data_IF_995026439163
#
_entry.id   IF_995026439163
#
_cell.length_a   1.000
_cell.length_b   1.000
_cell.length_c   1.000
_cell.angle_alpha   90.00
_cell.angle_beta   90.00
_cell.angle_gamma   90.00
#
_symmetry.space_group_name_H-M   'P 1'
#
loop_
_entity.id
_entity.type
_entity.pdbx_description
1 polymer ?
#
# COMPACT_ATOMS: atom_id res chain seq x y z
N UNK A 1 6.43 44.84 -29.46
CA UNK A 1 6.07 44.08 -28.43
C UNK A 1 5.39 42.94 -28.53
N UNK A 2 6.88 42.00 -28.64
CA UNK A 2 6.18 40.24 -28.24
C UNK A 2 5.33 39.97 -27.06
N UNK A 3 4.29 39.43 -27.31
CA UNK A 3 3.18 39.37 -26.00
C UNK A 3 4.02 37.59 -25.54
N UNK A 4 4.87 38.15 -24.58
CA UNK A 4 5.26 36.45 -24.21
C UNK A 4 4.20 36.16 -23.15
N UNK A 5 3.57 34.79 -23.98
CA UNK A 5 2.25 34.35 -23.21
C UNK A 5 3.17 33.44 -22.55
N UNK A 6 3.26 33.31 -20.45
CA UNK A 6 3.45 32.72 -19.77
C UNK A 6 2.66 31.36 -19.94
N UNK A 7 3.17 30.34 -20.65
CA UNK A 7 2.70 29.19 -20.68
C UNK A 7 2.71 28.78 -18.81
N UNK A 8 1.29 28.66 -18.17
CA UNK A 8 1.09 28.02 -17.29
C UNK A 8 1.32 26.53 -17.16
N UNK A 9 2.77 25.86 -16.44
CA UNK A 9 2.71 24.60 -16.42
C UNK A 9 2.13 24.10 -15.42
N UNK A 10 0.87 23.36 -15.98
CA UNK A 10 -0.47 23.06 -15.65
C UNK A 10 0.40 21.73 -14.58
N UNK A 11 1.23 22.01 -13.31
CA UNK A 11 1.74 20.82 -12.48
C UNK A 11 0.33 20.60 -12.12
N UNK A 12 -0.61 19.44 -12.55
CA UNK A 12 -1.03 18.43 -12.21
C UNK A 12 -0.86 17.43 -11.37
N UNK A 13 -0.55 17.87 -10.25
CA UNK A 13 0.25 16.97 -9.42
C UNK A 13 -1.24 16.65 -8.37
N UNK A 14 -1.17 15.10 -9.09
CA UNK A 14 -2.16 14.41 -8.56
C UNK A 14 -2.59 13.72 -7.05
N UNK A 15 -3.01 14.97 -6.77
CA UNK A 15 -3.42 14.94 -5.18
C UNK A 15 -4.69 14.29 -4.93
N UNK A 16 -4.27 13.10 -4.08
CA UNK A 16 -5.35 12.38 -3.81
C UNK A 16 -5.91 12.76 -2.71
N UNK A 17 -6.98 12.81 -2.50
CA UNK A 17 -7.94 13.29 -1.00
C UNK A 17 -7.81 12.17 -0.45
N UNK A 18 -7.77 12.58 0.93
CA UNK A 18 -7.41 11.51 2.13
C UNK A 18 -8.28 9.97 1.73
N UNK A 19 -9.67 10.45 1.37
CA UNK A 19 -10.65 8.65 0.99
C UNK A 19 -9.87 7.99 0.10
N UNK A 20 -9.81 9.44 -0.81
CA UNK A 20 -9.01 8.22 -2.58
C UNK A 20 -7.86 7.08 -1.62
N UNK A 21 -7.14 8.01 -1.18
CA UNK A 21 -6.03 7.08 -0.34
C UNK A 21 -6.18 6.07 0.22
N UNK A 22 -7.10 6.62 1.35
CA UNK A 22 -7.58 4.95 2.34
C UNK A 22 -8.25 4.06 1.26
N UNK A 23 -9.20 4.20 0.78
CA UNK A 23 -10.07 3.38 -0.34
C UNK A 23 -9.09 2.54 -1.02
N UNK A 24 -8.23 3.03 -1.57
CA UNK A 24 -7.00 2.51 -2.39
C UNK A 24 -6.12 1.76 -1.67
N UNK A 25 -5.78 1.69 -0.34
CA UNK A 25 -5.24 1.34 0.76
C UNK A 25 -6.40 0.00 1.20
N UNK A 26 -7.50 -0.13 1.31
CA UNK A 26 -8.32 -0.63 1.94
C UNK A 26 -8.29 -1.94 0.79
N UNK A 27 -8.29 -1.79 -0.79
CA UNK A 27 -8.46 -2.49 -1.75
C UNK A 27 -7.24 -3.06 -1.51
N UNK A 28 -5.96 -2.67 -1.79
CA UNK A 28 -4.71 -3.01 -1.79
C UNK A 28 -4.24 -3.95 -0.70
N UNK A 29 -4.91 -4.10 0.39
CA UNK A 29 -4.32 -4.30 1.41
C UNK A 29 -5.29 -6.13 2.28
N UNK A 30 -7.01 -5.63 1.21
CA UNK A 30 -8.07 -6.71 1.49
C UNK A 30 -8.61 -6.35 2.90
N UNK A 31 -8.52 -4.96 3.31
CA UNK A 31 -9.12 -4.14 4.84
C UNK A 31 -10.30 -3.45 4.60
N UNK A 32 -10.94 -3.95 5.38
CA UNK A 32 -12.21 -2.96 5.03
C UNK A 32 -12.29 -1.87 6.28
N UNK A 33 -12.08 -1.78 7.48
CA UNK A 33 -11.31 -0.78 8.33
C UNK A 33 -9.97 -0.71 8.93
N UNK A 34 -9.58 0.29 8.04
CA UNK A 34 -7.69 0.55 9.03
C UNK A 34 -8.27 0.58 10.49
N UNK A 35 -7.70 0.30 11.45
CA UNK A 35 -7.03 0.14 13.10
C UNK A 35 -6.02 1.36 13.22
N UNK A 36 -4.99 0.96 12.39
CA UNK A 36 -4.16 2.02 12.77
C UNK A 36 -2.45 1.32 11.51
N UNK A 37 -1.49 1.90 11.67
CA UNK A 37 -0.39 1.52 10.88
C UNK A 37 0.58 0.81 11.90
N UNK A 38 1.53 -0.30 10.96
CA UNK A 38 2.50 -0.50 11.55
C UNK A 38 3.80 0.21 11.54
N UNK A 39 5.08 0.24 12.28
CA UNK A 39 5.90 1.38 12.44
C UNK A 39 6.04 1.80 10.99
N UNK A 40 6.17 0.50 9.77
CA UNK A 40 6.78 0.30 8.39
C UNK A 40 6.16 1.43 7.64
N UNK A 41 4.38 2.00 8.51
CA UNK A 41 3.59 2.53 7.50
C UNK A 41 2.74 1.36 6.88
N UNK A 42 2.71 0.02 6.90
CA UNK A 42 2.04 -1.00 6.64
C UNK A 42 0.29 -0.48 7.55
N UNK A 43 -0.85 -0.33 6.30
CA UNK A 43 -2.15 -0.18 7.05
C UNK A 43 -2.69 -1.95 7.85
N UNK A 44 -3.13 -1.80 8.83
CA UNK A 44 -3.91 -3.30 9.68
C UNK A 44 -4.65 -3.06 10.45
N UNK A 45 -5.85 -3.69 10.07
CA UNK A 45 -7.05 -3.76 10.64
C UNK A 45 -8.18 -4.60 10.10
N UNK A 46 -9.85 -4.46 10.20
CA UNK A 46 -10.71 -5.81 9.79
C UNK A 46 -10.36 -6.11 8.05
N UNK A 47 -10.66 -7.10 7.71
CA UNK A 47 -10.57 -7.77 6.40
C UNK A 47 -11.89 -7.49 6.46
N UNK A 48 -11.80 -7.23 4.65
CA UNK A 48 -12.73 -7.42 3.96
C UNK A 48 -13.25 -9.08 4.14
N UNK A 49 -14.27 -9.46 4.55
CA UNK A 49 -14.66 -10.82 4.25
C UNK A 49 -16.05 -11.02 2.85
N UNK A 50 -15.11 -11.06 1.79
CA UNK A 50 -15.71 -11.56 1.04
C UNK A 50 -16.11 -12.58 0.54
N UNK A 51 -15.72 -14.00 1.07
CA UNK A 51 -16.02 -14.98 1.28
C UNK A 51 -15.22 -15.98 1.86
N UNK A 52 -15.42 -16.05 3.13
CA UNK A 52 -14.82 -17.60 3.96
C UNK A 52 -13.68 -18.74 3.53
N UNK A 53 -12.51 -18.18 2.51
CA UNK A 53 -11.94 -18.84 2.07
C UNK A 53 -10.10 -18.98 2.10
N UNK A 54 -9.54 -17.76 2.68
CA UNK A 54 -8.36 -17.68 3.13
C UNK A 54 -8.44 -17.62 4.25
N UNK A 55 -7.92 -18.33 4.94
CA UNK A 55 -7.53 -18.66 6.33
C UNK A 55 -6.10 -19.01 6.40
N UNK A 56 -5.48 -17.84 5.07
CA UNK A 56 -3.77 -17.43 5.27
C UNK A 56 -3.49 -16.24 5.98
N UNK A 57 -3.43 -16.46 7.23
CA UNK A 57 -3.04 -15.72 7.80
C UNK A 57 -1.22 -15.04 7.22
N UNK A 58 -1.36 -14.18 6.84
CA UNK A 58 0.32 -13.52 6.44
C UNK A 58 1.05 -13.42 7.58
N UNK A 59 1.16 -14.78 8.60
CA UNK A 59 2.54 -14.91 8.81
C UNK A 59 3.64 -15.08 7.90
N UNK A 60 3.75 -14.04 7.51
CA UNK A 60 4.72 -13.99 6.91
C UNK A 60 6.10 -14.91 7.27
N UNK A 61 6.21 -16.16 6.62
CA UNK A 61 6.53 -17.30 7.24
C UNK A 61 8.64 -17.16 6.62
N UNK A 62 8.75 -16.16 7.96
CA UNK A 62 9.85 -15.87 7.62
C UNK A 62 10.59 -17.09 8.53
N UNK A 63 10.38 -18.31 8.18
CA UNK A 63 11.69 -19.24 8.26
C UNK A 63 12.83 -19.62 6.71
N UNK A 64 13.83 -18.36 7.25
CA UNK A 64 14.46 -18.36 6.45
C UNK A 64 15.41 -19.83 6.39
N UNK A 65 15.21 -20.63 5.37
CA UNK A 65 15.78 -21.67 5.10
C UNK A 65 17.05 -21.29 3.99
N UNK A 66 18.12 -20.45 4.68
CA UNK A 66 19.29 -20.60 3.76
C UNK A 66 20.18 -21.48 4.42
N UNK A 67 20.02 -22.58 4.29
CA UNK A 67 20.75 -23.65 3.94
C UNK A 67 22.02 -23.63 2.49
N UNK A 68 22.55 -22.52 3.18
CA UNK A 68 23.87 -21.70 2.13
C UNK A 68 24.84 -22.98 2.39
N UNK A 69 25.37 -23.70 1.88
CA UNK A 69 26.44 -24.27 1.39
C UNK A 69 27.53 -24.28 1.85
N UNK A 70 28.12 -23.69 2.65
CA UNK A 70 29.78 -23.24 3.00
C UNK A 70 30.69 -24.50 2.93
N UNK A 71 31.84 -24.80 1.99
CA UNK A 71 32.62 -25.93 2.10
C UNK A 71 33.97 -25.61 2.70
N UNK A 72 34.77 -26.54 3.68
CA UNK A 72 35.74 -26.59 3.98
C UNK A 72 36.30 -27.79 3.96
#
# INVERSE_FOLDING_TARGET
MSKKSTKNQDNNTDVWTDEQYEEYLKNLYGIDFIVGYTENGVPYGAMIDENNEMDELITKDSSLDSNDEEPF
#
